data_IF_348523918007
#
_entry.id   IF_348523918007
#
_cell.length_a   1.000
_cell.length_b   1.000
_cell.length_c   1.000
_cell.angle_alpha   90.00
_cell.angle_beta   90.00
_cell.angle_gamma   90.00
#
_symmetry.space_group_name_H-M   'P 1'
#
loop_
_entity.id
_entity.type
_entity.pdbx_description
1 polymer ?
#
# COMPACT_ATOMS: atom_id res chain seq x y z
N UNK A 1 -7.27 -7.49 27.63
CA UNK A 1 -7.01 -6.14 26.21
C UNK A 1 -6.84 -6.63 25.22
N UNK A 2 -7.86 -5.27 24.15
CA UNK A 2 -8.02 -5.54 23.08
C UNK A 2 -6.70 -5.15 22.49
N UNK A 3 -5.97 -6.00 21.59
CA UNK A 3 -5.16 -5.86 20.46
C UNK A 3 -5.41 -3.97 19.97
N UNK A 4 -6.07 -3.85 19.34
CA UNK A 4 -6.05 -2.47 18.83
C UNK A 4 -5.66 -1.35 20.12
N UNK A 5 -6.24 -1.44 21.41
CA UNK A 5 -5.96 -0.57 22.36
C UNK A 5 -4.03 -0.71 22.38
N UNK A 6 -3.90 -1.32 22.09
CA UNK A 6 -2.37 -1.69 22.58
C UNK A 6 -1.62 -0.97 21.46
N UNK A 7 -2.17 -1.46 20.46
CA UNK A 7 -1.56 -0.95 18.79
C UNK A 7 -1.78 1.00 19.17
N UNK A 8 -3.04 1.29 19.70
CA UNK A 8 -2.88 2.84 19.67
C UNK A 8 -2.21 3.44 19.90
N UNK A 9 -1.73 2.62 21.54
CA UNK A 9 -1.05 3.81 22.43
C UNK A 9 0.91 3.52 21.46
N UNK A 10 0.87 3.26 20.32
CA UNK A 10 1.97 3.06 19.60
C UNK A 10 1.85 4.45 18.91
N UNK A 11 2.55 5.85 19.02
CA UNK A 11 2.53 6.87 18.65
C UNK A 11 2.75 6.94 17.05
N UNK A 12 2.68 6.28 16.01
CA UNK A 12 2.58 6.42 14.71
C UNK A 12 3.91 5.49 14.87
N UNK A 13 3.22 4.13 14.70
CA UNK A 13 4.12 2.92 14.41
C UNK A 13 4.79 3.00 12.91
N UNK A 14 5.66 2.66 12.50
CA UNK A 14 6.32 3.07 11.23
C UNK A 14 6.28 0.94 10.61
N UNK A 15 6.11 1.20 9.51
CA UNK A 15 5.79 0.10 8.81
C UNK A 15 6.66 -1.36 9.89
N UNK A 16 7.93 -1.04 10.25
CA UNK A 16 9.10 -1.90 10.47
C UNK A 16 8.00 -2.19 12.46
N UNK A 17 7.59 -1.29 12.88
CA UNK A 17 7.23 -1.33 14.06
C UNK A 17 5.39 -2.65 14.38
N UNK A 18 5.19 -2.64 13.15
CA UNK A 18 4.29 -3.25 12.80
C UNK A 18 4.33 -4.47 12.51
N UNK A 19 5.29 -4.59 11.74
CA UNK A 19 5.67 -5.76 11.07
C UNK A 19 6.16 -7.15 12.48
N UNK A 20 6.90 -5.66 13.25
CA UNK A 20 7.96 -6.40 14.34
C UNK A 20 6.77 -6.94 15.44
N UNK A 21 5.59 -6.33 15.21
CA UNK A 21 4.62 -6.63 16.34
C UNK A 21 3.95 -8.04 16.19
N UNK A 22 3.65 -8.37 14.71
CA UNK A 22 3.12 -9.50 14.28
C UNK A 22 4.52 -10.48 14.35
N UNK A 23 5.50 -10.60 14.32
CA UNK A 23 6.97 -11.61 14.26
C UNK A 23 7.52 -11.46 12.63
N UNK A 24 7.07 -10.74 11.77
CA UNK A 24 7.81 -10.36 10.50
C UNK A 24 9.48 -9.86 10.90
N UNK A 25 9.93 -10.70 10.04
CA UNK A 25 11.62 -10.46 10.24
C UNK A 25 11.81 -8.90 9.50
N UNK A 26 11.75 -7.77 10.45
CA UNK A 26 12.12 -6.36 9.38
C UNK A 26 13.71 -6.47 8.64
N UNK A 27 13.52 -6.07 6.81
CA UNK A 27 14.93 -6.28 6.13
C UNK A 27 15.43 -5.30 6.78
N UNK A 28 16.68 -5.57 6.67
CA UNK A 28 17.61 -4.72 7.06
C UNK A 28 17.44 -3.52 6.26
N UNK A 29 17.93 -1.98 6.23
CA UNK A 29 18.25 -1.76 4.91
C UNK A 29 19.63 -2.10 4.41
N UNK A 30 19.91 -2.90 4.05
CA UNK A 30 20.79 -3.41 2.92
C UNK A 30 20.89 -2.19 1.53
N UNK A 31 21.99 -1.97 0.92
CA UNK A 31 22.28 -0.98 0.21
C UNK A 31 21.26 -1.27 -0.96
N UNK A 32 20.38 -0.10 -1.79
CA UNK A 32 20.00 -0.22 -2.93
C UNK A 32 20.50 -1.32 -3.36
N UNK A 33 20.27 -2.55 -4.18
CA UNK A 33 21.19 -2.74 -5.02
C UNK A 33 19.19 -3.56 -5.68
N UNK A 34 19.46 -3.66 -6.82
CA UNK A 34 18.25 -3.98 -7.75
C UNK A 34 18.40 -5.34 -7.66
N UNK A 35 19.20 -5.91 -7.05
CA UNK A 35 19.00 -7.72 -6.89
C UNK A 35 17.53 -7.93 -6.22
N UNK A 36 16.59 -8.21 -7.24
CA UNK A 36 15.72 -8.50 -7.28
C UNK A 36 16.13 -10.11 -6.56
N UNK A 37 15.65 -10.70 -5.73
CA UNK A 37 15.97 -12.21 -5.52
C UNK A 37 15.93 -13.31 -6.58
N UNK A 38 16.82 -13.95 -7.24
CA UNK A 38 16.54 -14.84 -7.94
C UNK A 38 15.82 -16.08 -8.17
N UNK A 39 15.62 -16.35 -6.62
CA UNK A 39 14.53 -16.80 -6.66
C UNK A 39 13.62 -15.92 -5.43
N UNK A 40 12.31 -16.61 -5.43
CA UNK A 40 11.74 -16.40 -3.89
C UNK A 40 11.70 -17.23 -2.97
N UNK A 41 11.80 -16.84 -1.66
CA UNK A 41 11.86 -17.43 -0.46
C UNK A 41 10.57 -19.16 -0.44
N UNK A 42 10.80 -19.76 -0.10
CA UNK A 42 10.17 -20.91 -0.09
C UNK A 42 8.79 -20.83 0.91
N UNK A 43 7.54 -20.80 0.40
CA UNK A 43 6.48 -21.00 0.92
C UNK A 43 5.83 -19.38 0.72
N UNK A 44 6.88 -18.52 -0.20
CA UNK A 44 5.56 -17.05 -0.81
C UNK A 44 4.84 -17.94 -1.90
N UNK A 45 3.48 -17.41 -1.59
CA UNK A 45 2.57 -17.63 -2.27
C UNK A 45 1.96 -16.24 -3.73
N UNK A 46 2.12 -14.80 -3.12
CA UNK A 46 1.81 -13.75 -3.68
C UNK A 46 3.40 -12.86 -3.77
N UNK A 47 3.31 -12.20 -4.34
CA UNK A 47 4.29 -11.05 -4.21
C UNK A 47 3.65 -9.51 -4.82
N UNK A 48 3.43 -8.45 -4.08
CA UNK A 48 3.61 -7.61 -4.59
C UNK A 48 4.26 -6.70 -4.92
N UNK A 49 4.67 -5.56 -5.86
CA UNK A 49 5.40 -4.33 -5.70
C UNK A 49 4.79 -3.32 -5.97
N UNK A 50 4.77 -2.33 -4.52
CA UNK A 50 4.44 -1.27 -4.06
C UNK A 50 5.02 -0.32 -4.09
N UNK A 51 4.25 0.77 -4.15
CA UNK A 51 4.88 2.29 -4.14
C UNK A 51 5.16 2.42 -2.15
N UNK A 52 6.71 3.28 -1.81
CA UNK A 52 6.69 3.41 -0.66
C UNK A 52 5.63 3.40 0.28
N UNK A 53 5.88 2.77 1.18
CA UNK A 53 4.65 2.75 2.14
C UNK A 53 5.09 3.41 3.25
N UNK A 54 4.66 4.68 3.14
CA UNK A 54 4.61 6.03 4.36
C UNK A 54 3.81 5.75 5.92
N UNK A 55 3.96 6.56 6.61
CA UNK A 55 3.16 6.16 7.84
C UNK A 55 2.11 6.77 8.21
N UNK A 56 1.38 7.57 7.31
CA UNK A 56 -0.06 7.89 6.94
C UNK A 56 -0.66 6.64 6.28
N UNK A 57 -0.02 5.25 5.72
CA UNK A 57 -0.78 4.42 5.23
C UNK A 57 -0.61 3.43 6.16
N UNK A 58 0.12 3.30 7.23
CA UNK A 58 -0.21 2.34 9.02
C UNK A 58 -1.72 2.96 9.11
N UNK A 59 -2.65 1.83 9.29
CA UNK A 59 -4.53 2.27 10.32
C UNK A 59 -3.83 1.85 11.38
N UNK A 60 -4.73 1.57 12.48
CA UNK A 60 -5.04 1.62 13.51
C UNK A 60 -4.54 0.22 14.54
N UNK A 61 -3.40 -0.38 13.52
CA UNK A 61 -2.38 -1.66 14.39
C UNK A 61 -2.71 -2.42 14.00
N UNK A 62 -4.22 -2.86 12.95
CA UNK A 62 -4.47 -4.58 12.43
C UNK A 62 -4.39 -4.62 10.80
N UNK A 63 -2.93 -3.64 10.53
CA UNK A 63 -2.29 -3.30 9.66
C UNK A 63 -2.47 -2.20 8.56
N UNK A 64 -2.29 -2.35 7.23
CA UNK A 64 -1.55 -1.30 6.24
C UNK A 64 -2.25 -0.96 4.87
N UNK A 65 -2.11 0.16 4.14
CA UNK A 65 -2.87 0.36 2.91
C UNK A 65 -1.04 0.36 2.54
N UNK A 66 -1.47 -0.38 1.10
CA UNK A 66 -0.36 -0.08 0.06
C UNK A 66 -0.69 0.48 -1.19
N UNK A 67 -0.33 0.91 -2.22
CA UNK A 67 -0.68 1.26 -3.77
C UNK A 67 0.30 0.66 -4.19
N UNK A 68 -0.10 -0.10 -5.40
CA UNK A 68 0.65 -0.13 -6.31
C UNK A 68 0.32 0.71 -7.66
N UNK A 69 1.64 0.95 -8.64
CA UNK A 69 1.64 1.78 -9.71
C UNK A 69 0.58 0.80 -10.66
N UNK A 70 -0.06 1.72 -11.54
CA UNK A 70 -1.30 1.04 -12.97
C UNK A 70 -0.67 0.62 -13.74
N UNK A 71 0.79 1.44 -13.89
CA UNK A 71 1.77 1.03 -14.63
C UNK A 71 2.68 -0.12 -15.04
N UNK A 72 2.36 -0.93 -13.65
CA UNK A 72 2.60 -2.45 -13.51
C UNK A 72 2.05 -3.51 -14.19
N UNK A 73 2.57 -4.03 -15.19
CA UNK A 73 1.71 -4.94 -16.22
C UNK A 73 0.24 -5.79 -15.84
N UNK A 74 0.77 -6.04 -14.41
CA UNK A 74 -0.43 -7.06 -13.56
C UNK A 74 -1.23 -6.41 -13.20
N UNK A 75 -1.41 -4.75 -13.05
CA UNK A 75 -2.64 -3.53 -12.73
C UNK A 75 -3.33 -3.08 -13.98
N UNK A 76 -2.33 -2.78 -15.05
CA UNK A 76 -2.55 -1.73 -16.30
C UNK A 76 -4.00 -2.42 -16.72
N UNK A 77 -3.62 -4.28 -16.73
CA UNK A 77 -5.29 -4.44 -17.39
C UNK A 77 -6.07 -4.75 -16.40
N UNK A 78 -6.34 -4.47 -15.36
CA UNK A 78 -7.47 -4.33 -14.09
C UNK A 78 -8.05 -3.11 -14.07
N UNK A 79 -7.31 -1.73 -14.56
CA UNK A 79 -7.93 -0.67 -14.47
C UNK A 79 -9.36 -0.44 -14.92
N UNK A 80 -10.18 0.07 -14.22
CA UNK A 80 -11.94 -0.27 -15.03
C UNK A 80 -11.98 1.15 -15.88
N UNK A 81 -12.29 1.37 -17.32
CA UNK A 81 -12.37 2.14 -18.11
C UNK A 81 -12.96 3.56 -17.63
N UNK A 82 -13.70 3.54 -16.87
CA UNK A 82 -14.23 4.73 -16.35
C UNK A 82 -13.26 5.59 -15.12
N UNK A 83 -12.18 4.66 -14.97
CA UNK A 83 -10.68 5.54 -14.53
C UNK A 83 -9.76 6.24 -15.06
N UNK A 84 -9.73 5.52 -15.94
CA UNK A 84 -8.66 5.68 -17.11
C UNK A 84 -9.49 6.84 -17.65
N UNK A 85 -10.82 7.26 -18.20
CA UNK A 85 -11.15 7.93 -18.64
C UNK A 85 -11.68 9.38 -17.86
N UNK A 86 -11.57 9.15 -16.46
CA UNK A 86 -11.20 10.48 -15.70
C UNK A 86 -9.92 11.09 -15.35
N UNK A 87 -9.15 10.58 -15.30
CA UNK A 87 -7.57 10.56 -15.31
C UNK A 87 -7.29 11.47 -16.98
N UNK A 88 -7.70 10.75 -17.71
CA UNK A 88 -7.41 11.16 -19.26
C UNK A 88 -8.48 12.77 -18.83
N UNK A 89 -9.44 13.01 -18.71
CA UNK A 89 -10.34 14.01 -18.78
C UNK A 89 -9.50 14.88 -17.77
N UNK A 90 -8.92 14.87 -16.76
CA UNK A 90 -8.03 15.64 -15.89
C UNK A 90 -6.67 16.20 -15.94
N UNK A 91 -5.86 15.06 -16.67
CA UNK A 91 -4.78 15.90 -17.66
C UNK A 91 -5.24 16.44 -18.49
N UNK A 92 -5.95 17.02 -19.66
CA UNK A 92 -6.62 17.36 -20.55
C UNK A 92 -7.65 18.71 -19.41
N UNK A 93 -7.44 19.15 -18.89
CA UNK A 93 -8.35 20.15 -18.11
C UNK A 93 -6.87 21.05 -17.87
N UNK A 94 -7.14 22.28 -18.19
CA UNK A 94 -6.30 23.73 -17.76
C UNK A 94 -5.93 23.78 -16.55
N UNK A 95 -4.51 23.73 -16.27
CA UNK A 95 -4.05 23.83 -14.75
C UNK A 95 -4.85 24.78 -13.44
N UNK A 96 -5.22 26.04 -13.80
CA UNK A 96 -5.92 26.81 -13.26
C UNK A 96 -7.09 25.91 -13.01
N UNK A 97 -8.08 24.80 -13.67
CA UNK A 97 -9.16 24.48 -13.23
C UNK A 97 -8.94 23.09 -13.04
N UNK A 98 -8.00 22.76 -12.97
CA UNK A 98 -6.97 21.33 -12.74
C UNK A 98 -7.12 21.46 -10.99
N UNK A 99 -6.39 22.21 -10.35
CA UNK A 99 -6.48 23.28 -8.86
C UNK A 99 -7.77 22.40 -8.16
N UNK A 100 -8.80 23.51 -8.87
CA UNK A 100 -10.28 23.12 -8.30
C UNK A 100 -10.97 22.09 -8.46
N UNK A 101 -10.84 21.15 -9.41
CA UNK A 101 -11.06 19.74 -9.54
C UNK A 101 -10.62 18.58 -9.23
N UNK A 102 -9.49 18.64 -8.68
CA UNK A 102 -8.63 17.77 -7.78
C UNK A 102 -9.02 16.99 -6.44
N UNK A 103 -9.74 17.70 -5.67
CA UNK A 103 -10.08 16.84 -4.76
C UNK A 103 -11.67 16.31 -4.90
N UNK A 104 -12.15 16.64 -6.20
CA UNK A 104 -13.46 15.65 -6.77
C UNK A 104 -12.97 14.35 -7.51
N UNK A 105 -11.67 14.43 -8.09
CA UNK A 105 -11.22 13.25 -9.06
C UNK A 105 -10.92 12.53 -7.76
N UNK A 106 -9.86 12.78 -6.94
CA UNK A 106 -9.53 12.29 -6.02
C UNK A 106 -10.72 11.59 -5.30
N UNK A 107 -11.38 11.65 -4.65
CA UNK A 107 -12.69 11.33 -3.52
C UNK A 107 -13.02 10.24 -4.89
N UNK A 108 -13.84 10.38 -6.16
CA UNK A 108 -14.09 10.10 -7.45
C UNK A 108 -13.29 8.30 -7.74
N UNK A 109 -12.00 8.65 -7.47
CA UNK A 109 -10.69 7.38 -7.36
C UNK A 109 -10.46 6.67 -6.08
N UNK A 110 -10.88 7.14 -5.34
CA UNK A 110 -10.69 6.56 -4.07
C UNK A 110 -11.94 5.44 -3.86
N UNK A 111 -13.22 6.21 -4.27
CA UNK A 111 -14.40 5.59 -4.05
C UNK A 111 -14.58 3.89 -5.03
N UNK A 112 -13.80 4.25 -5.79
CA UNK A 112 -13.16 3.01 -6.86
C UNK A 112 -11.99 2.44 -6.34
N UNK A 113 -11.27 2.72 -5.80
CA UNK A 113 -10.54 1.84 -5.04
C UNK A 113 -8.46 2.21 -5.82
N UNK A 114 -9.05 3.79 -6.27
CA UNK A 114 -7.74 4.43 -6.82
C UNK A 114 -7.08 5.34 -5.94
N UNK A 115 -6.25 5.71 -6.16
CA UNK A 115 -5.56 7.19 -5.53
C UNK A 115 -4.24 7.76 -6.73
N UNK A 116 -4.37 9.04 -7.31
CA UNK A 116 -3.50 10.09 -7.68
C UNK A 116 -2.50 10.37 -6.60
N UNK A 117 -1.03 9.64 -6.47
CA UNK A 117 0.14 10.14 -5.68
C UNK A 117 0.94 10.72 -6.46
N UNK A 118 0.95 11.87 -5.74
CA UNK A 118 1.77 13.08 -6.40
C UNK A 118 3.24 12.95 -5.85
N UNK A 119 4.14 12.44 -6.88
CA UNK A 119 5.40 12.82 -6.64
C UNK A 119 6.54 13.96 -6.76
N UNK A 120 7.24 14.60 -6.26
CA UNK A 120 8.07 15.57 -6.98
C UNK A 120 8.36 16.20 -8.23
N UNK A 121 8.10 14.11 -8.81
CA UNK A 121 8.62 14.18 -10.60
C UNK A 121 6.79 14.54 -11.41
N UNK A 122 6.33 13.45 -10.63
CA UNK A 122 5.46 12.30 -11.13
C UNK A 122 3.58 12.93 -10.91
N UNK A 123 3.04 12.10 -11.73
CA UNK A 123 1.51 11.64 -10.66
C UNK A 123 1.43 10.70 -11.51
N UNK A 124 1.08 9.58 -10.72
CA UNK A 124 0.95 8.20 -10.16
C UNK A 124 -0.14 7.71 -10.05
N UNK A 125 -1.22 6.94 -10.94
CA UNK A 125 -2.02 6.28 -10.88
C UNK A 125 -2.07 5.27 -10.09
N UNK A 126 -2.02 5.12 -8.76
CA UNK A 126 -1.97 3.74 -8.35
C UNK A 126 -3.22 3.22 -7.82
N UNK A 127 -3.33 1.57 -7.69
CA UNK A 127 -4.39 0.85 -6.87
C UNK A 127 -4.15 1.12 -5.25
N UNK A 128 -5.07 0.89 -4.82
CA UNK A 128 -5.02 0.73 -3.43
C UNK A 128 -5.58 -0.61 -2.50
N UNK A 129 -4.68 -0.98 -2.12
CA UNK A 129 -4.57 -2.24 -1.44
C UNK A 129 -4.66 -1.77 0.33
N UNK A 130 -5.68 -3.25 0.77
CA UNK A 130 -5.78 -2.67 2.57
C UNK A 130 -5.37 -4.32 2.27
N UNK A 131 -4.05 -4.67 3.25
CA UNK A 131 -3.49 -5.09 4.30
C UNK A 131 -3.93 -5.33 5.73
N UNK A 132 -4.60 -6.89 6.33
CA UNK A 132 -4.70 -7.04 7.51
C UNK A 132 -4.03 -8.11 7.69
N UNK A 133 -3.07 -7.92 9.09
CA UNK A 133 -1.95 -8.58 9.59
C UNK A 133 -2.82 -10.07 10.65
N UNK A 134 -2.77 -10.77 10.31
CA UNK A 134 -3.17 -11.52 11.35
C UNK A 134 -2.06 -12.64 12.04
N UNK A 135 -2.03 -12.42 13.49
CA UNK A 135 -1.04 -13.35 14.67
C UNK A 135 -1.21 -15.12 13.83
N UNK A 136 -0.58 -15.46 13.82
CA UNK A 136 -0.64 -17.40 13.83
C UNK A 136 -0.22 -17.48 14.91
N UNK A 137 -0.93 -17.66 15.99
CA UNK A 137 -0.54 -18.35 17.19
C UNK A 137 -0.24 -19.99 16.92
N UNK A 138 0.98 -20.17 16.65
CA UNK A 138 1.83 -21.58 16.36
C UNK A 138 1.57 -22.31 18.31
N UNK A 139 0.16 -22.80 18.40
CA UNK A 139 0.11 -23.66 19.45
C UNK A 139 0.91 -25.16 19.26
N UNK A 140 2.17 -24.96 19.83
CA UNK A 140 2.92 -26.40 19.91
C UNK A 140 2.00 -27.00 20.71
N UNK A 141 1.33 -28.46 19.54
CA UNK A 141 0.23 -29.34 20.54
C UNK A 141 1.54 -30.37 21.35
N UNK A 142 2.44 -30.24 21.61
CA UNK A 142 3.28 -30.84 22.28
C UNK A 142 3.60 -30.53 23.52
N UNK A 143 2.82 -31.03 24.79
CA UNK A 143 3.20 -30.51 26.16
C UNK A 143 1.81 -30.93 26.48
N UNK A 144 1.16 -32.15 26.68
CA UNK A 144 0.78 -32.85 27.57
C UNK A 144 0.86 -34.36 27.59
#
# INVERSE_FOLDING_TARGET
>A
MLVATALGKIHRANLEGVLSFYGFVIPTPSVVTEHHPASLPHGVQFVLNTLPVHAKCIGDGDGFTAYVDTADPGESTNVPQEVREAVIAMARTPKLRKSQKKNVLQTKLNKAGYRIIYTSKDEILARQYRFRLRYKLHLNRYQI
#
